data_IF_245878766170
#
_entry.id   IF_245878766170
#
_cell.length_a   1.000
_cell.length_b   1.000
_cell.length_c   1.000
_cell.angle_alpha   90.00
_cell.angle_beta   90.00
_cell.angle_gamma   90.00
#
_symmetry.space_group_name_H-M   'P 1'
#
loop_
_entity.id
_entity.type
_entity.pdbx_description
1 polymer ?
#
# COMPACT_ATOMS: atom_id res chain seq x y z
N UNK A 1 -21.14 -9.23 15.16
CA UNK A 1 -19.63 -8.40 15.68
C UNK A 1 -19.19 -9.13 14.33
N UNK A 2 -18.89 -8.11 13.14
CA UNK A 2 -17.97 -8.90 12.02
C UNK A 2 -16.47 -8.33 12.40
N UNK A 3 -15.82 -9.53 13.09
CA UNK A 3 -14.68 -9.66 13.37
C UNK A 3 -13.73 -9.54 12.21
N UNK A 4 -12.65 -8.62 12.12
CA UNK A 4 -12.00 -8.28 11.19
C UNK A 4 -11.27 -9.71 11.29
N UNK A 5 -11.18 -10.13 9.79
CA UNK A 5 -10.29 -11.20 9.80
C UNK A 5 -8.89 -10.70 9.38
N UNK A 6 -7.70 -11.35 9.89
CA UNK A 6 -6.19 -11.19 9.50
C UNK A 6 -5.81 -10.84 8.06
N UNK A 7 -6.50 -11.92 7.42
CA UNK A 7 -6.55 -11.38 5.69
C UNK A 7 -7.19 -10.40 5.33
N UNK A 8 -8.18 -9.60 5.80
CA UNK A 8 -8.37 -8.63 5.48
C UNK A 8 -7.76 -7.06 5.69
N UNK A 9 -7.03 -7.31 7.22
CA UNK A 9 -6.37 -6.18 7.84
C UNK A 9 -5.20 -6.16 6.62
N UNK A 10 -4.62 -7.21 6.55
CA UNK A 10 -3.23 -7.60 5.76
C UNK A 10 -3.37 -7.14 3.83
N UNK A 11 -4.76 -7.62 3.43
CA UNK A 11 -5.13 -6.84 1.97
C UNK A 11 -4.99 -5.40 2.26
N UNK A 12 -5.62 -4.89 3.35
CA UNK A 12 -5.73 -3.70 3.43
C UNK A 12 -4.87 -2.87 3.77
N UNK A 13 -3.72 -3.17 4.33
CA UNK A 13 -2.45 -2.90 4.54
C UNK A 13 -1.49 -2.92 3.10
N UNK A 14 -1.79 -4.12 2.80
CA UNK A 14 -0.80 -4.23 1.31
C UNK A 14 -1.79 -3.13 0.29
N UNK A 15 -2.88 -2.51 0.20
CA UNK A 15 -3.48 -1.62 -0.97
C UNK A 15 -2.79 -0.40 -0.04
N UNK A 16 -3.10 0.16 1.01
CA UNK A 16 -2.63 1.57 1.55
C UNK A 16 -1.23 1.43 1.62
N UNK A 17 -0.08 1.12 1.57
CA UNK A 17 0.82 0.88 1.18
C UNK A 17 1.61 0.94 -0.46
N UNK A 18 0.48 0.10 -1.28
CA UNK A 18 0.65 0.46 -2.50
C UNK A 18 -0.21 1.69 -3.48
N UNK A 19 -0.79 2.56 -2.50
CA UNK A 19 -1.26 3.29 -3.45
C UNK A 19 -0.92 4.59 -4.13
N UNK A 20 -0.51 4.55 -4.61
CA UNK A 20 0.00 6.05 -5.35
C UNK A 20 -0.62 7.32 -4.47
N UNK A 21 -0.12 8.23 -3.53
CA UNK A 21 -0.37 9.31 -3.57
C UNK A 21 -0.23 10.74 -4.05
N UNK A 22 -0.74 11.92 -4.56
CA UNK A 22 -0.71 13.14 -4.83
C UNK A 22 0.38 13.67 -4.02
N UNK A 23 0.46 14.01 -2.90
CA UNK A 23 1.29 14.54 -1.92
C UNK A 23 2.64 13.49 -1.89
N UNK A 24 3.00 12.78 -2.46
CA UNK A 24 3.97 11.68 -2.69
C UNK A 24 4.80 12.15 -4.05
N UNK A 25 4.22 12.84 -4.97
CA UNK A 25 4.73 13.06 -6.38
C UNK A 25 3.81 11.72 -6.92
N UNK A 26 2.64 11.38 -6.40
CA UNK A 26 1.94 10.02 -7.26
C UNK A 26 3.01 8.80 -6.76
N UNK A 27 3.82 8.95 -6.24
CA UNK A 27 4.74 7.76 -5.58
C UNK A 27 3.92 6.94 -4.11
N UNK A 28 3.56 5.41 -3.89
CA UNK A 28 3.00 4.76 -2.98
C UNK A 28 4.04 5.00 -1.75
N UNK A 29 3.33 5.03 -0.77
CA UNK A 29 4.41 5.05 0.71
C UNK A 29 5.38 4.02 0.40
N UNK A 30 5.30 2.89 0.02
CA UNK A 30 6.29 1.58 0.16
C UNK A 30 7.23 2.06 -0.91
N UNK A 31 7.43 2.86 -2.11
CA UNK A 31 8.08 3.51 -3.39
C UNK A 31 8.81 4.36 -2.68
N UNK A 32 8.18 5.73 -2.12
CA UNK A 32 8.73 6.25 -1.04
C UNK A 32 9.89 5.97 -0.07
N UNK A 33 9.72 4.96 0.80
CA UNK A 33 10.52 4.47 1.97
C UNK A 33 11.26 3.28 0.99
N UNK A 34 11.23 2.41 0.62
CA UNK A 34 12.34 1.74 0.22
C UNK A 34 12.99 1.75 -1.21
N UNK A 35 12.69 3.60 -1.74
CA UNK A 35 13.41 4.05 -2.92
C UNK A 35 13.43 3.21 -4.45
N UNK A 36 12.56 1.94 -4.10
CA UNK A 36 12.10 1.31 -5.65
C UNK A 36 11.13 1.73 -6.38
N UNK A 37 10.82 1.52 -7.60
CA UNK A 37 9.95 2.02 -8.56
C UNK A 37 9.10 0.49 -8.15
N UNK A 38 7.96 0.24 -7.71
CA UNK A 38 7.28 -0.95 -7.92
C UNK A 38 6.42 -1.45 -8.88
N UNK A 39 7.38 -2.47 -10.09
CA UNK A 39 6.90 -2.84 -11.19
C UNK A 39 5.70 -3.37 -10.86
N UNK A 40 4.82 -2.68 -11.46
CA UNK A 40 3.59 -4.13 -11.43
C UNK A 40 3.96 -4.46 -12.85
N UNK A 41 3.79 -5.89 -12.96
CA UNK A 41 3.81 -6.73 -13.72
C UNK A 41 2.69 -7.27 -14.18
#
# INVERSE_FOLDING_TARGET
>A
MNDLNDQEIIAFVTDLNNRPRKVLGWKSPSEVFFGKKLRLI
#
